data_IF_863486379244
#
_entry.id   IF_863486379244
#
_cell.length_a   1.000
_cell.length_b   1.000
_cell.length_c   1.000
_cell.angle_alpha   90.00
_cell.angle_beta   90.00
_cell.angle_gamma   90.00
#
_symmetry.space_group_name_H-M   'P 1'
#
loop_
_entity.id
_entity.type
_entity.pdbx_description
1 polymer ?
#
# COMPACT_ATOMS: atom_id res chain seq x y z
N UNK A 1 18.83 2.71 -7.70
CA UNK A 1 18.84 1.69 -8.48
C UNK A 1 17.75 0.72 -7.88
N UNK A 2 16.74 0.70 -8.15
CA UNK A 2 15.37 -0.91 -7.84
C UNK A 2 15.74 -1.93 -7.92
N UNK A 3 16.54 -3.05 -7.01
CA UNK A 3 17.35 -4.08 -7.14
C UNK A 3 16.13 -5.12 -7.06
N UNK A 4 15.39 -5.09 -5.92
CA UNK A 4 14.18 -6.08 -5.75
C UNK A 4 13.21 -5.78 -4.80
N UNK A 5 12.23 -6.67 -4.48
CA UNK A 5 11.18 -6.53 -4.04
C UNK A 5 10.63 -7.87 -3.23
N UNK A 6 10.34 -7.79 -2.35
CA UNK A 6 10.00 -8.95 -1.54
C UNK A 6 8.21 -8.98 -0.77
N UNK A 7 7.62 -9.56 -0.39
CA UNK A 7 6.35 -9.50 0.24
C UNK A 7 6.36 -10.71 1.08
N UNK A 8 5.12 -10.38 2.22
CA UNK A 8 4.60 -11.25 3.11
C UNK A 8 3.48 -10.61 3.11
N UNK A 9 2.60 -11.85 3.13
CA UNK A 9 0.82 -11.63 3.72
C UNK A 9 1.13 -12.61 4.69
N UNK A 10 -0.12 -11.66 5.61
CA UNK A 10 -0.94 -12.57 6.85
C UNK A 10 -1.68 -14.01 6.62
N UNK A 11 -1.71 -14.55 7.69
CA UNK A 11 -1.89 -16.21 7.45
C UNK A 11 -3.30 -16.48 6.55
N UNK A 12 -4.60 -15.56 7.41
CA UNK A 12 -5.63 -15.65 7.05
C UNK A 12 -6.72 -15.10 5.37
N UNK A 13 -6.83 -16.53 4.96
CA UNK A 13 -7.26 -15.54 3.80
C UNK A 13 -8.05 -15.92 3.26
N UNK A 14 -9.26 -14.78 2.84
CA UNK A 14 -11.00 -14.95 2.75
C UNK A 14 -11.12 -14.71 1.81
N UNK A 15 -12.03 -15.40 0.91
CA UNK A 15 -12.59 -15.07 -0.44
C UNK A 15 -13.88 -13.82 0.03
N UNK A 16 -14.08 -13.06 -1.50
CA UNK A 16 -14.34 -11.79 -1.11
C UNK A 16 -16.01 -12.15 -0.68
N UNK A 17 -16.99 -12.92 -0.92
CA UNK A 17 -18.14 -14.07 -0.73
C UNK A 17 -17.91 -13.74 0.95
N UNK A 18 -17.39 -14.60 1.18
CA UNK A 18 -17.65 -14.74 2.92
C UNK A 18 -16.68 -13.74 3.49
N UNK A 19 -16.31 -12.59 3.09
CA UNK A 19 -15.93 -11.67 4.27
C UNK A 19 -17.57 -10.87 3.82
N UNK A 20 -18.08 -10.62 2.71
CA UNK A 20 -19.36 -10.29 3.08
C UNK A 20 -20.37 -10.69 3.48
N UNK A 21 -20.38 -11.87 3.62
CA UNK A 21 -21.74 -12.51 4.63
C UNK A 21 -21.58 -12.32 5.96
N UNK A 22 -20.20 -12.27 6.33
CA UNK A 22 -19.49 -11.38 7.43
C UNK A 22 -19.78 -10.41 8.10
N UNK A 23 -20.61 -8.99 7.12
CA UNK A 23 -20.46 -7.74 7.15
C UNK A 23 -22.22 -7.39 7.36
N UNK A 24 -22.33 -8.39 6.34
CA UNK A 24 -24.26 -8.38 6.16
C UNK A 24 -24.25 -8.93 7.74
N UNK A 25 -24.11 -10.39 8.38
CA UNK A 25 -24.49 -10.87 9.57
C UNK A 25 -24.48 -10.01 10.48
N UNK A 26 -23.15 -8.87 10.73
CA UNK A 26 -23.08 -7.81 11.80
C UNK A 26 -23.72 -6.59 11.34
N UNK A 27 -24.30 -6.57 10.37
CA UNK A 27 -25.43 -5.59 10.19
C UNK A 27 -26.65 -5.67 9.49
N UNK A 28 -27.01 -6.96 10.41
CA UNK A 28 -28.35 -7.44 10.03
C UNK A 28 -29.95 -7.17 10.18
N UNK A 29 -29.72 -6.32 11.65
CA UNK A 29 -30.48 -4.85 11.67
C UNK A 29 -30.57 -3.75 10.92
N UNK A 30 -29.95 -3.75 10.04
CA UNK A 30 -29.87 -2.55 8.77
C UNK A 30 -29.66 -3.13 7.40
N UNK A 31 -31.36 -3.39 6.79
CA UNK A 31 -31.23 -3.47 5.66
C UNK A 31 -30.95 -2.46 4.36
N UNK A 32 -30.70 -1.17 5.10
CA UNK A 32 -30.03 -0.63 3.47
C UNK A 32 -28.40 -0.93 3.60
N UNK A 33 -28.06 -0.79 5.23
CA UNK A 33 -26.47 -1.43 4.88
C UNK A 33 -26.41 -2.48 4.28
N UNK A 34 -27.02 -3.73 4.04
CA UNK A 34 -27.20 -4.88 3.49
C UNK A 34 -27.27 -4.66 1.77
N UNK A 35 -28.28 -3.69 1.60
CA UNK A 35 -28.26 -3.51 0.06
C UNK A 35 -26.85 -2.85 -0.54
N UNK A 36 -26.60 -1.64 0.76
CA UNK A 36 -25.16 -1.05 0.10
C UNK A 36 -24.20 -2.05 0.18
N UNK A 37 -23.82 -2.85 0.54
CA UNK A 37 -23.06 -4.08 0.84
C UNK A 37 -22.88 -4.70 -0.73
N UNK A 38 -24.01 -5.18 -0.95
CA UNK A 38 -24.59 -5.72 -2.33
C UNK A 38 -23.95 -4.98 -3.70
N UNK A 39 -24.17 -4.19 -3.47
CA UNK A 39 -24.17 -2.48 -4.88
C UNK A 39 -22.03 -2.52 -4.88
N UNK A 40 -21.60 -2.77 -3.94
CA UNK A 40 -20.47 -2.30 -3.26
C UNK A 40 -19.77 -3.61 -3.87
N UNK A 41 -20.22 -5.27 -3.00
CA UNK A 41 -19.44 -6.15 -3.39
C UNK A 41 -19.44 -6.30 -5.32
N UNK A 42 -20.79 -6.18 -5.76
CA UNK A 42 -20.61 -6.78 -7.38
C UNK A 42 -19.58 -5.81 -8.34
N UNK A 43 -19.35 -4.55 -7.68
CA UNK A 43 -18.44 -4.03 -8.22
C UNK A 43 -17.13 -4.00 -8.03
N UNK A 44 -16.31 -4.63 -6.97
CA UNK A 44 -15.61 -4.42 -6.27
C UNK A 44 -14.29 -5.21 -7.17
N UNK A 45 -14.11 -5.67 -7.67
CA UNK A 45 -13.07 -6.36 -8.37
C UNK A 45 -12.53 -7.26 -7.82
N UNK A 46 -12.57 -7.75 -6.51
CA UNK A 46 -11.58 -8.32 -5.49
C UNK A 46 -12.36 -10.14 -5.26
N UNK A 47 -11.55 -10.95 -5.58
CA UNK A 47 -12.02 -12.26 -5.10
C UNK A 47 -11.46 -12.35 -3.90
N UNK A 48 -10.49 -12.04 -3.44
CA UNK A 48 -9.81 -12.62 -1.90
C UNK A 48 -8.81 -11.52 -1.40
N UNK A 49 -8.74 -11.35 0.11
CA UNK A 49 -7.88 -10.90 1.02
C UNK A 49 -7.39 -11.47 1.78
N UNK A 50 -6.22 -10.96 2.21
CA UNK A 50 -5.13 -11.67 3.18
C UNK A 50 -5.36 -10.40 4.58
N UNK A 51 -5.61 -11.21 5.84
CA UNK A 51 -5.87 -10.38 7.22
C UNK A 51 -4.75 -11.25 8.14
N UNK A 52 -4.57 -10.08 9.11
CA UNK A 52 -4.59 -10.47 10.60
C UNK A 52 -5.03 -10.77 11.44
N UNK A 53 -6.33 -10.74 11.17
CA UNK A 53 -7.36 -11.04 11.80
C UNK A 53 -8.66 -12.20 11.06
N UNK A 54 -9.04 -13.30 11.97
CA UNK A 54 -9.33 -14.78 11.59
C UNK A 54 -11.38 -14.43 11.41
N UNK A 55 -11.91 -13.12 11.50
CA UNK A 55 -13.20 -13.04 11.53
C UNK A 55 -13.93 -13.90 10.86
N UNK A 56 -13.74 -13.43 8.87
CA UNK A 56 -14.24 -13.92 7.86
C UNK A 56 -13.32 -15.34 7.61
N UNK A 57 -12.61 -16.22 8.41
CA UNK A 57 -11.99 -16.84 7.59
C UNK A 57 -12.56 -18.24 7.58
N UNK A 58 -12.23 -19.45 7.16
CA UNK A 58 -12.97 -20.65 7.40
C UNK A 58 -12.83 -21.31 8.47
N UNK A 59 -11.75 -21.40 8.89
CA UNK A 59 -11.94 -21.64 10.70
C UNK A 59 -11.77 -20.61 11.27
N UNK A 60 -12.75 -20.64 12.06
CA UNK A 60 -12.75 -19.24 13.23
C UNK A 60 -12.95 -20.02 14.45
N UNK A 61 -11.72 -19.77 15.27
CA UNK A 61 -11.77 -20.30 16.69
C UNK A 61 -10.83 -19.18 17.11
N UNK A 62 -11.25 -17.77 16.76
CA UNK A 62 -10.69 -16.51 17.56
C UNK A 62 -11.67 -15.20 16.68
N UNK A 63 -12.25 -14.73 17.35
CA UNK A 63 -13.15 -13.64 16.60
C UNK A 63 -12.87 -12.54 17.28
N UNK A 64 -11.90 -11.50 16.35
CA UNK A 64 -10.93 -10.27 16.98
C UNK A 64 -12.57 -9.36 17.24
N UNK A 65 -13.51 -8.64 16.51
CA UNK A 65 -14.93 -8.34 16.75
C UNK A 65 -16.19 -9.07 16.58
N UNK A 66 -16.94 -9.19 17.59
CA UNK A 66 -18.12 -9.87 18.33
C UNK A 66 -19.25 -9.48 18.26
N UNK A 67 -20.41 -9.69 18.54
CA UNK A 67 -21.53 -8.92 18.33
C UNK A 67 -22.84 -9.49 19.81
N UNK A 68 -22.50 -10.87 19.85
CA UNK A 68 -23.30 -11.79 20.43
C UNK A 68 -22.35 -12.27 21.63
N UNK A 69 -21.75 -12.24 22.26
CA UNK A 69 -20.51 -12.52 23.24
C UNK A 69 -19.66 -11.30 23.97
N UNK A 70 -19.17 -11.47 25.31
CA UNK A 70 -18.92 -10.85 25.93
C UNK A 70 -17.46 -9.38 26.16
N UNK A 71 -17.22 -9.69 24.91
CA UNK A 71 -16.22 -8.31 24.43
C UNK A 71 -16.81 -7.78 23.11
N UNK A 72 -17.30 -6.55 22.87
CA UNK A 72 -17.13 -5.22 22.58
C UNK A 72 -16.20 -4.86 21.68
N UNK A 73 -16.88 -4.25 20.71
CA UNK A 73 -15.45 -3.58 19.57
C UNK A 73 -14.07 -3.55 20.38
N UNK A 74 -13.12 -3.87 19.48
CA UNK A 74 -11.71 -3.59 20.56
C UNK A 74 -11.09 -2.18 20.47
N UNK A 75 -10.67 -1.42 21.76
CA UNK A 75 -10.27 -0.01 21.86
C UNK A 75 -8.69 -0.35 20.97
N UNK A 76 -8.54 1.03 20.66
CA UNK A 76 -7.39 1.22 19.83
C UNK A 76 -6.19 0.44 20.69
N UNK A 77 -6.00 0.16 22.05
CA UNK A 77 -4.97 -0.32 22.70
C UNK A 77 -4.59 -1.63 22.17
N UNK A 78 -5.68 -2.33 21.99
CA UNK A 78 -5.91 -3.60 21.94
C UNK A 78 -5.87 -3.96 20.34
N UNK A 79 -6.32 -2.68 19.58
CA UNK A 79 -5.67 -3.16 18.06
C UNK A 79 -4.17 -3.04 17.52
N UNK A 80 -3.80 -1.91 18.67
CA UNK A 80 -2.45 -1.80 18.63
C UNK A 80 -1.34 -2.50 19.17
N UNK A 81 -1.93 -3.37 19.87
CA UNK A 81 -1.07 -4.32 20.65
C UNK A 81 -0.83 -5.41 19.72
N UNK A 82 -2.34 -5.67 18.98
CA UNK A 82 -2.21 -6.92 17.30
C UNK A 82 -1.08 -6.34 16.56
N UNK A 83 -1.24 -5.03 16.01
CA UNK A 83 -0.45 -4.16 15.30
C UNK A 83 1.18 -4.93 15.29
N UNK A 84 0.93 -3.98 16.87
CA UNK A 84 2.56 -4.59 17.20
C UNK A 84 3.46 -6.21 17.02
N UNK A 85 2.29 -7.06 16.95
CA UNK A 85 3.00 -8.38 17.30
C UNK A 85 2.70 -9.03 15.71
N UNK A 86 1.92 -8.33 14.92
CA UNK A 86 1.79 -8.78 13.19
C UNK A 86 3.01 -7.88 12.59
N UNK A 87 3.62 -6.71 13.00
CA UNK A 87 4.19 -5.88 12.31
C UNK A 87 5.61 -6.60 12.26
N UNK A 88 5.43 -6.57 13.82
CA UNK A 88 7.58 -7.59 13.89
C UNK A 88 7.01 -8.98 12.86
N UNK A 89 5.93 -9.46 13.34
CA UNK A 89 6.30 -10.69 12.03
C UNK A 89 6.73 -10.65 10.75
N UNK A 90 5.40 -9.91 10.01
CA UNK A 90 5.12 -9.57 8.57
C UNK A 90 6.42 -9.01 8.29
N UNK A 91 6.97 -8.23 8.68
CA UNK A 91 8.05 -7.07 8.21
C UNK A 91 9.48 -7.86 8.46
N UNK A 92 9.81 -8.52 9.45
CA UNK A 92 10.87 -10.06 9.46
C UNK A 92 10.44 -10.89 7.98
N UNK A 93 9.46 -11.29 7.95
CA UNK A 93 9.30 -12.26 7.17
C UNK A 93 9.88 -11.76 5.85
N UNK A 94 8.85 -10.39 5.58
CA UNK A 94 9.56 -9.73 3.87
C UNK A 94 11.02 -9.05 4.02
N UNK A 95 11.57 -8.86 4.68
CA UNK A 95 12.83 -8.28 4.98
C UNK A 95 14.20 -9.69 4.62
N UNK A 96 13.34 -10.95 5.72
CA UNK A 96 14.35 -11.88 5.22
C UNK A 96 14.33 -12.57 4.02
N UNK A 97 13.28 -12.99 3.94
CA UNK A 97 12.91 -13.26 2.37
C UNK A 97 13.70 -12.28 1.44
N UNK A 98 13.43 -11.47 1.10
CA UNK A 98 13.97 -10.02 0.42
C UNK A 98 15.90 -10.56 0.29
N UNK A 99 16.62 -10.46 1.65
CA UNK A 99 17.53 -10.84 1.94
C UNK A 99 18.35 -11.74 1.44
N UNK A 100 17.14 -13.30 1.93
CA UNK A 100 18.17 -14.71 1.46
C UNK A 100 17.61 -14.40 -0.50
N UNK A 101 16.53 -14.63 -1.00
CA UNK A 101 16.41 -14.65 -2.19
C UNK A 101 18.02 -13.97 -3.22
N UNK A 102 18.13 -12.66 -2.14
CA UNK A 102 19.31 -12.03 -3.21
C UNK A 102 20.36 -11.77 -2.77
N UNK A 103 21.24 -12.63 -1.68
CA UNK A 103 22.19 -12.31 -0.86
C UNK A 103 22.38 -11.13 -0.39
N UNK A 104 21.77 -10.54 -0.23
CA UNK A 104 22.00 -9.23 0.67
C UNK A 104 22.79 -9.61 1.90
N UNK A 105 24.34 -9.23 1.94
CA UNK A 105 24.30 -9.04 3.52
C UNK A 105 23.59 -7.91 4.37
N UNK A 106 23.01 -8.29 5.49
CA UNK A 106 22.33 -7.25 6.45
C UNK A 106 22.96 -6.19 6.81
N UNK A 107 23.99 -6.54 7.24
CA UNK A 107 25.00 -5.40 7.98
C UNK A 107 25.46 -4.48 7.24
N UNK A 108 24.95 -4.70 5.74
CA UNK A 108 25.54 -3.61 4.20
C UNK A 108 24.74 -2.86 4.12
N UNK A 109 23.33 -2.96 4.74
CA UNK A 109 22.30 -1.61 4.63
C UNK A 109 22.55 -0.80 5.39
N UNK A 110 22.43 0.88 4.88
CA UNK A 110 22.73 1.83 5.76
C UNK A 110 22.32 2.84 5.60
N UNK A 111 21.01 2.61 4.63
CA UNK A 111 19.73 3.37 5.62
C UNK A 111 18.35 2.43 5.51
N UNK A 112 17.51 2.88 6.09
CA UNK A 112 16.03 2.01 6.80
C UNK A 112 15.29 3.13 7.06
N UNK A 113 14.25 2.87 5.68
CA UNK A 113 12.54 3.53 5.61
C UNK A 113 11.69 3.06 6.01
N UNK A 114 10.99 3.35 6.82
CA UNK A 114 9.50 2.55 7.53
C UNK A 114 8.45 3.29 6.72
N UNK A 115 7.52 2.90 6.79
CA UNK A 115 6.10 3.32 6.12
C UNK A 115 5.00 2.61 6.55
N UNK A 116 3.68 3.01 7.36
CA UNK A 116 2.87 2.60 7.73
C UNK A 116 2.06 3.88 8.36
N UNK A 117 0.76 3.64 8.12
CA UNK A 117 -0.47 4.15 8.33
C UNK A 117 -1.57 3.84 9.23
N UNK A 118 -1.33 2.36 9.62
CA UNK A 118 -2.11 1.93 10.22
C UNK A 118 -1.11 1.46 12.31
N UNK A 119 -1.27 1.79 12.39
CA UNK A 119 -0.17 1.60 13.75
C UNK A 119 1.21 2.14 14.16
N UNK A 120 1.47 2.62 15.62
CA UNK A 120 2.00 3.36 16.28
C UNK A 120 2.98 2.46 16.80
N UNK A 121 4.19 2.33 17.26
CA UNK A 121 4.33 2.05 18.68
C UNK A 121 6.12 2.34 18.73
N UNK A 122 6.54 2.65 19.59
CA UNK A 122 7.92 2.73 20.07
C UNK A 122 8.61 1.76 21.63
N UNK A 123 10.33 1.28 21.41
CA UNK A 123 10.53 1.26 20.26
C UNK A 123 10.03 0.61 18.49
N UNK A 124 10.19 1.45 17.71
CA UNK A 124 9.50 0.82 16.53
C UNK A 124 10.04 -0.01 15.56
N UNK A 125 9.51 -0.29 14.51
CA UNK A 125 9.63 -1.69 13.92
C UNK A 125 10.89 -1.57 13.34
N UNK A 126 11.85 -0.18 13.34
CA UNK A 126 13.10 -0.05 13.08
C UNK A 126 14.04 -1.09 13.78
N UNK A 127 13.88 -0.46 15.28
CA UNK A 127 14.57 -1.41 16.21
C UNK A 127 14.32 -2.53 16.41
N UNK A 128 13.03 -3.17 15.98
CA UNK A 128 13.45 -4.49 15.73
C UNK A 128 13.71 -5.14 14.48
N UNK A 129 13.96 -4.80 13.66
CA UNK A 129 14.60 -5.64 12.24
C UNK A 129 16.05 -5.18 12.55
N UNK A 130 16.67 -4.00 13.25
CA UNK A 130 17.66 -4.14 13.72
C UNK A 130 18.07 -5.28 14.51
N UNK A 131 17.30 -5.32 15.53
CA UNK A 131 18.14 -6.66 16.11
C UNK A 131 18.19 -7.88 15.47
N UNK A 132 16.59 -8.19 15.77
CA UNK A 132 16.28 -9.59 14.94
C UNK A 132 16.94 -10.37 13.47
N UNK A 133 17.37 -9.14 12.81
CA UNK A 133 18.27 -9.23 11.37
C UNK A 133 19.36 -9.11 11.22
N UNK A 134 20.10 -8.47 12.37
CA UNK A 134 21.34 -8.24 12.41
C UNK A 134 21.33 -7.19 11.06
N UNK A 135 21.03 -5.94 11.42
CA UNK A 135 21.53 -5.26 10.48
C UNK A 135 21.89 -3.99 10.98
N UNK A 136 22.59 -3.49 10.27
CA UNK A 136 23.48 -2.45 10.61
C UNK A 136 22.96 -1.73 11.90
N UNK A 137 23.93 -1.52 13.34
CA UNK A 137 23.84 -0.61 14.25
C UNK A 137 23.68 1.25 13.78
N UNK A 138 24.51 1.37 12.98
CA UNK A 138 25.05 2.65 12.34
C UNK A 138 23.84 3.43 11.48
N UNK A 139 23.08 2.45 10.90
CA UNK A 139 22.23 2.16 9.59
C UNK A 139 21.31 3.64 10.15
N UNK A 140 20.94 4.68 8.95
CA UNK A 140 20.26 5.84 9.09
C UNK A 140 18.63 5.64 9.20
N UNK A 141 18.18 6.47 10.02
CA UNK A 141 16.64 5.71 9.86
C UNK A 141 15.29 6.98 9.73
N UNK A 142 14.47 6.45 8.49
CA UNK A 142 13.21 7.31 8.43
C UNK A 142 11.99 6.56 8.94
N UNK A 143 11.05 7.33 9.58
CA UNK A 143 9.72 6.33 9.79
C UNK A 143 8.54 8.11 8.96
N UNK A 144 7.67 7.09 8.21
CA UNK A 144 6.76 7.78 7.45
C UNK A 144 5.77 7.20 7.98
N UNK A 145 5.16 7.83 8.77
CA UNK A 145 3.83 7.52 9.27
C UNK A 145 2.71 8.83 8.98
N UNK A 146 1.42 7.79 9.12
CA UNK A 146 -0.26 8.88 8.62
C UNK A 146 -0.10 9.52 7.67
N UNK A 147 0.59 8.97 6.49
CA UNK A 147 0.36 9.77 5.61
C UNK A 147 -0.38 8.94 3.61
N UNK A 148 -1.26 7.62 4.72
CA UNK A 148 -2.32 6.85 3.63
C UNK A 148 -1.40 6.28 3.11
N UNK A 149 -2.57 6.02 1.68
CA UNK A 149 -1.76 5.09 0.23
C UNK A 149 -1.17 5.84 -0.16
N UNK A 150 -0.48 6.67 -0.01
CA UNK A 150 0.82 7.63 -1.07
C UNK A 150 1.95 7.30 -0.81
N UNK A 151 1.59 6.95 0.63
CA UNK A 151 3.19 6.67 1.43
C UNK A 151 4.21 6.39 0.81
N UNK A 152 4.12 5.04 0.36
CA UNK A 152 5.19 4.54 -0.71
C UNK A 152 5.68 5.17 -1.55
N UNK A 153 5.03 5.92 -2.15
CA UNK A 153 5.73 6.90 -3.14
C UNK A 153 6.37 7.91 -2.72
N UNK A 154 6.05 8.76 -1.40
CA UNK A 154 6.57 9.47 -0.20
C UNK A 154 8.04 8.89 -0.73
N UNK A 155 8.44 7.56 0.14
CA UNK A 155 9.30 7.10 0.94
C UNK A 155 10.51 6.58 -1.01
N UNK A 156 9.36 6.68 -1.85
CA UNK A 156 10.54 6.52 -3.23
C UNK A 156 11.12 7.68 -3.41
N UNK A 157 10.44 9.28 -2.90
CA UNK A 157 11.06 10.52 -2.90
C UNK A 157 12.19 10.41 -1.90
N UNK A 158 12.38 9.99 -0.82
CA UNK A 158 13.75 9.75 0.13
C UNK A 158 14.66 8.83 0.15
N UNK A 159 14.12 7.74 -0.92
CA UNK A 159 15.09 6.91 -1.51
C UNK A 159 15.80 7.55 -2.67
N UNK A 160 15.24 8.81 -3.56
CA UNK A 160 15.58 9.43 -4.39
C UNK A 160 16.54 10.69 -3.72
N UNK A 161 16.25 11.17 -2.26
CA UNK A 161 17.32 12.06 -2.32
C UNK A 161 18.12 11.06 -1.70
N UNK A 162 18.29 10.27 -0.76
CA UNK A 162 19.50 9.28 0.06
C UNK A 162 20.37 9.25 -1.34
N UNK A 163 19.70 8.62 -2.56
CA UNK A 163 20.75 8.32 -3.63
C UNK A 163 21.58 9.60 -4.29
N UNK A 164 20.76 10.52 -4.05
CA UNK A 164 21.14 11.69 -4.89
C UNK A 164 22.84 12.15 -3.93
N UNK A 165 22.36 12.26 -2.61
CA UNK A 165 23.08 12.92 -1.56
C UNK A 165 24.15 11.90 -1.54
N UNK A 166 24.68 10.87 -2.07
CA UNK A 166 25.63 9.76 -1.48
C UNK A 166 27.03 10.27 -1.92
N UNK A 167 26.90 11.47 -2.50
CA UNK A 167 28.33 11.95 -2.66
C UNK A 167 29.74 10.70 -3.24
N UNK A 168 28.79 9.58 -4.16
CA UNK A 168 29.29 8.58 -4.41
C UNK A 168 29.96 7.72 -3.44
N UNK A 169 29.48 7.80 -2.09
CA UNK A 169 28.99 6.66 -0.91
C UNK A 169 28.39 5.56 -1.70
N UNK A 170 28.50 4.72 -0.70
CA UNK A 170 27.61 3.71 -1.07
C UNK A 170 26.45 3.69 -0.16
N UNK A 171 25.56 3.70 -1.04
CA UNK A 171 24.08 3.58 -0.33
C UNK A 171 23.24 2.09 -0.62
N UNK A 172 23.16 2.12 0.86
CA UNK A 172 22.49 0.13 0.47
C UNK A 172 20.79 0.64 1.33
N UNK A 173 19.66 1.13 0.82
CA UNK A 173 18.76 1.44 1.24
C UNK A 173 17.52 0.39 1.19
N UNK A 174 17.45 0.12 2.63
CA UNK A 174 15.74 -0.93 2.70
C UNK A 174 14.53 -0.16 3.09
N UNK A 175 13.18 -0.36 1.73
CA UNK A 175 12.30 0.36 2.48
C UNK A 175 11.44 -1.03 2.91
N UNK A 176 10.77 -0.17 3.58
CA UNK A 176 9.18 -1.51 4.00
C UNK A 176 8.32 -0.49 4.01
N UNK A 177 7.13 -1.07 3.73
CA UNK A 177 5.74 -0.62 3.91
C UNK A 177 4.67 -2.02 4.18
N UNK A 178 4.08 -1.63 5.53
CA UNK A 178 3.54 -2.53 6.19
C UNK A 178 2.11 -1.68 6.42
N UNK A 179 1.02 -2.82 5.97
CA UNK A 179 -0.42 -1.72 6.70
C UNK A 179 -1.30 -2.89 7.06
N UNK A 180 -2.26 -3.29 8.29
CA UNK A 180 -2.49 -4.05 8.57
C UNK A 180 -4.17 -3.17 8.82
N UNK A 181 -4.86 -3.03 7.98
CA UNK A 181 -6.03 -2.45 7.79
C UNK A 181 -8.03 -2.94 8.25
N UNK A 182 -7.36 -4.42 8.77
CA UNK A 182 -8.22 -4.97 9.29
C UNK A 182 -8.32 -5.09 11.09
N UNK A 183 -6.96 -4.50 11.49
CA UNK A 183 -7.07 -3.95 12.60
C UNK A 183 -8.13 -2.90 12.91
N UNK A 184 -8.48 -1.91 12.04
CA UNK A 184 -9.68 -0.98 11.91
C UNK A 184 -10.69 -0.88 11.42
N UNK A 185 -11.31 -2.42 11.24
CA UNK A 185 -12.88 -2.55 11.24
C UNK A 185 -13.61 -2.02 12.20
N UNK A 186 -14.45 -1.20 11.81
CA UNK A 186 -15.75 -0.34 12.48
C UNK A 186 -17.07 -1.14 11.34
N UNK A 187 -17.96 -1.35 13.04
CA UNK A 187 -18.87 -2.32 12.76
C UNK A 187 -20.36 -1.56 12.73
N UNK A 188 -20.07 0.23 12.61
CA UNK A 188 -21.23 0.77 12.40
C UNK A 188 -21.40 1.38 10.67
N UNK A 189 -22.67 1.07 10.15
CA UNK A 189 -23.20 0.75 8.86
C UNK A 189 -23.27 2.18 8.12
N UNK A 190 -22.28 3.23 8.57
CA UNK A 190 -21.76 4.21 7.88
C UNK A 190 -21.48 3.90 6.13
N UNK A 191 -21.71 4.71 5.28
CA UNK A 191 -21.39 4.44 4.22
C UNK A 191 -19.86 4.29 3.74
N UNK A 192 -19.24 5.18 4.62
CA UNK A 192 -17.57 5.63 4.51
C UNK A 192 -16.79 3.89 5.04
N UNK A 193 -17.72 3.46 6.25
CA UNK A 193 -17.16 1.91 7.15
C UNK A 193 -17.51 1.11 6.00
N UNK A 194 -19.01 0.82 5.39
CA UNK A 194 -18.99 -0.11 4.42
C UNK A 194 -18.06 -0.11 3.35
N UNK A 195 -17.87 1.08 2.86
CA UNK A 195 -16.94 0.83 1.56
C UNK A 195 -15.54 0.34 1.88
N UNK A 196 -15.24 1.22 3.05
CA UNK A 196 -13.55 0.59 4.26
C UNK A 196 -13.38 -0.80 4.01
N UNK A 197 -14.74 -1.32 4.60
CA UNK A 197 -14.61 -3.03 5.31
C UNK A 197 -14.74 -3.61 3.82
N UNK A 198 -15.17 -3.19 2.67
CA UNK A 198 -15.03 -4.18 1.49
C UNK A 198 -14.33 -4.37 0.68
N UNK A 199 -13.08 -3.10 1.13
CA UNK A 199 -11.72 -2.70 0.04
C UNK A 199 -10.58 -3.18 0.84
N UNK A 200 -10.33 -2.96 1.92
CA UNK A 200 -8.70 -2.65 2.47
C UNK A 200 -8.60 -4.25 3.03
N UNK A 201 -7.75 -4.20 3.04
CA UNK A 201 -6.79 -5.55 3.42
C UNK A 201 -5.33 -5.20 4.12
N UNK A 202 -4.32 -6.12 4.62
CA UNK A 202 -3.25 -6.77 5.21
C UNK A 202 -2.28 -7.01 4.50
N UNK A 203 -1.18 -6.80 4.66
CA UNK A 203 0.14 -6.87 3.39
C UNK A 203 1.11 -6.21 4.05
N UNK A 204 2.37 -6.51 3.79
CA UNK A 204 3.31 -5.82 4.07
C UNK A 204 4.80 -6.06 2.58
N UNK A 205 4.99 -5.01 2.30
CA UNK A 205 5.98 -5.31 1.19
C UNK A 205 7.84 -4.92 1.83
N UNK A 206 8.87 -5.39 1.32
CA UNK A 206 10.20 -5.40 1.67
C UNK A 206 10.69 -4.70 0.33
N UNK A 207 11.32 -3.29 -0.27
CA UNK A 207 11.56 -2.98 -1.25
C UNK A 207 13.59 -3.06 -1.01
N UNK A 208 14.73 -3.11 -1.88
CA UNK A 208 15.56 -2.65 -1.77
C UNK A 208 16.43 -2.17 -2.66
N UNK A 209 16.95 -0.69 -2.69
CA UNK A 209 17.32 0.00 -3.06
C UNK A 209 19.17 0.08 -3.17
N UNK A 210 19.74 0.19 -4.36
CA UNK A 210 21.27 0.64 -4.60
C UNK A 210 21.83 1.24 -4.90
N UNK A 211 22.67 2.29 -4.78
CA UNK A 211 23.74 2.89 -6.17
C UNK A 211 25.01 2.39 -6.01
N UNK A 212 25.07 0.67 -5.41
CA UNK A 212 26.52 -0.53 -5.78
C UNK A 212 26.84 -0.47 -6.86
N UNK A 213 27.80 -0.56 -7.91
CA UNK A 213 28.18 -1.32 -8.62
C UNK A 213 28.24 -2.79 -8.24
N UNK A 214 27.97 -3.44 -7.27
CA UNK A 214 27.91 -4.92 -6.85
C UNK A 214 26.28 -5.07 -7.23
N UNK A 215 24.97 -4.81 -7.52
CA UNK A 215 24.01 -4.81 -8.00
C UNK A 215 23.57 -4.23 -9.33
N UNK A 216 25.07 -3.96 -10.51
CA UNK A 216 24.71 -2.98 -11.70
C UNK A 216 23.58 -4.53 -12.69
N UNK A 217 23.69 -5.25 -12.43
CA UNK A 217 22.90 -6.79 -13.12
C UNK A 217 21.75 -7.46 -12.78
N UNK A 218 21.62 -6.39 -11.33
CA UNK A 218 20.09 -6.79 -10.77
C UNK A 218 19.18 -5.79 -10.81
N UNK A 219 19.55 -4.52 -11.62
CA UNK A 219 18.80 -3.57 -11.28
C UNK A 219 17.45 -3.76 -12.40
N UNK A 220 16.21 -3.04 -11.91
CA UNK A 220 15.40 -3.52 -12.45
C UNK A 220 14.48 -2.02 -12.74
N UNK A 221 14.74 -0.85 -12.04
CA UNK A 221 14.00 0.07 -12.29
C UNK A 221 15.46 1.55 -11.64
N UNK A 222 15.76 2.55 -12.19
CA UNK A 222 15.75 3.66 -11.96
C UNK A 222 15.35 4.40 -11.20
N UNK A 223 15.49 5.26 -10.70
CA UNK A 223 14.36 6.43 -10.04
C UNK A 223 14.81 7.92 -11.12
N UNK A 224 13.71 8.22 -12.00
CA UNK A 224 14.05 9.60 -12.45
C UNK A 224 13.53 11.04 -11.80
N UNK A 225 12.32 10.56 -11.73
CA UNK A 225 11.96 12.08 -10.59
C UNK A 225 10.67 11.72 -9.85
N UNK A 226 9.99 12.47 -8.90
CA UNK A 226 8.92 11.98 -8.42
C UNK A 226 8.62 13.75 -7.87
N UNK A 227 7.26 13.42 -7.81
CA UNK A 227 6.70 14.84 -7.93
C UNK A 227 5.07 14.75 -6.77
N UNK A 228 5.40 15.75 -6.11
CA UNK A 228 4.44 15.89 -5.51
C UNK A 228 3.09 16.82 -5.29
N UNK A 229 1.57 16.52 -5.24
CA UNK A 229 0.12 17.59 -5.90
C UNK A 229 -0.86 17.78 -4.20
N UNK A 230 -0.89 18.32 -3.95
CA UNK A 230 -2.17 18.81 -3.17
C UNK A 230 -3.23 19.21 -4.27
N UNK A 231 -4.36 18.72 -3.59
CA UNK A 231 -5.58 19.13 -4.47
C UNK A 231 -6.36 20.66 -2.93
N UNK A 232 -6.63 22.07 -3.67
CA UNK A 232 -6.83 22.85 -2.91
C UNK A 232 -8.69 22.19 -2.23
N UNK A 233 -8.89 22.65 -0.99
CA UNK A 233 -10.33 22.73 -0.51
C UNK A 233 -10.58 21.14 -0.89
N UNK A 234 -9.63 19.52 -0.48
CA UNK A 234 -10.30 18.74 -0.52
C UNK A 234 -9.76 17.51 1.00
N UNK A 235 -10.35 18.34 1.89
CA UNK A 235 -9.75 17.68 3.27
C UNK A 235 -10.83 16.25 3.85
N UNK A 236 -11.90 16.77 3.10
CA UNK A 236 -13.46 15.88 3.04
C UNK A 236 -13.10 14.75 2.04
N UNK A 237 -12.12 14.65 0.89
CA UNK A 237 -12.21 13.54 0.08
C UNK A 237 -11.80 11.84 0.60
N UNK A 238 -10.53 12.38 1.79
CA UNK A 238 -10.11 11.07 2.37
C UNK A 238 -9.23 11.52 3.54
N UNK A 239 -9.86 11.03 4.44
CA UNK A 239 -9.19 11.48 5.94
C UNK A 239 -8.77 10.16 6.88
N UNK A 240 -8.02 10.53 7.96
CA UNK A 240 -7.78 9.75 8.63
C UNK A 240 -7.55 10.06 10.10
N UNK A 241 -8.42 9.37 11.49
CA UNK A 241 -8.43 10.46 12.56
C UNK A 241 -8.52 9.20 13.51
N UNK A 242 -7.17 9.45 14.55
CA UNK A 242 -7.08 8.47 15.65
C UNK A 242 -8.68 8.35 17.01
N UNK A 243 -9.46 7.45 16.81
CA UNK A 243 -10.45 7.54 18.08
C UNK A 243 -9.81 6.69 18.64
N UNK A 244 -11.15 6.40 19.64
CA UNK A 244 -11.35 5.31 21.21
C UNK A 244 -11.27 3.73 20.36
N UNK A 245 -11.78 3.48 19.52
CA UNK A 245 -11.95 2.06 18.95
C UNK A 245 -11.19 1.44 18.03
N UNK A 246 -10.20 1.95 17.06
CA UNK A 246 -8.97 1.98 16.41
C UNK A 246 -9.17 3.19 15.44
N UNK A 247 -8.48 3.70 14.18
CA UNK A 247 -8.07 4.71 13.27
C UNK A 247 -9.84 4.73 12.42
N UNK A 248 -10.26 6.27 12.35
CA UNK A 248 -11.72 6.08 11.74
C UNK A 248 -11.51 6.79 10.49
N UNK A 249 -11.74 6.27 9.44
CA UNK A 249 -11.17 6.52 7.96
C UNK A 249 -12.34 7.10 7.43
N UNK A 250 -12.27 7.93 6.73
CA UNK A 250 -13.03 9.36 6.02
C UNK A 250 -12.85 8.85 4.44
N UNK A 251 -13.66 8.41 3.49
CA UNK A 251 -13.51 8.29 2.22
C UNK A 251 -14.62 8.77 1.59
N UNK A 252 -14.63 9.66 1.13
CA UNK A 252 -15.66 10.40 0.13
C UNK A 252 -16.09 9.52 -0.96
N UNK A 253 -17.57 8.88 -1.60
CA UNK A 253 -17.63 8.63 -2.79
C UNK A 253 -17.24 9.12 -3.44
N UNK A 254 -17.01 10.61 -3.92
CA UNK A 254 -16.86 11.96 -4.67
C UNK A 254 -15.19 11.70 -5.46
N UNK A 255 -14.37 10.58 -4.42
CA UNK A 255 -13.38 11.31 -5.38
C UNK A 255 -13.18 10.11 -6.15
N UNK A 256 -13.31 9.30 -6.83
CA UNK A 256 -13.27 9.15 -8.24
C UNK A 256 -13.51 9.65 -9.64
N UNK A 257 -14.75 10.89 -9.04
CA UNK A 257 -15.00 12.04 -9.90
C UNK A 257 -13.72 12.85 -9.42
N UNK A 258 -13.46 13.39 -8.62
CA UNK A 258 -12.49 14.27 -8.60
C UNK A 258 -10.91 13.97 -8.84
N UNK A 259 -10.74 12.85 -9.01
CA UNK A 259 -9.33 11.78 -9.90
C UNK A 259 -9.57 12.72 -11.29
N UNK A 260 -10.64 11.99 -12.08
CA UNK A 260 -10.95 11.65 -13.36
C UNK A 260 -11.20 13.46 -13.63
N UNK A 261 -11.75 14.04 -12.59
CA UNK A 261 -11.17 15.43 -13.14
C UNK A 261 -10.63 16.49 -12.70
N UNK A 262 -9.43 16.19 -12.01
CA UNK A 262 -8.82 17.19 -11.49
C UNK A 262 -7.62 16.35 -11.69
N UNK A 263 -6.91 15.14 -10.88
CA UNK A 263 -5.42 14.44 -10.71
C UNK A 263 -5.15 14.08 -11.93
N UNK A 264 -5.76 13.45 -12.95
CA UNK A 264 -5.95 13.11 -14.34
C UNK A 264 -4.90 13.98 -14.96
N UNK A 265 -5.78 15.08 -15.38
CA UNK A 265 -5.37 16.62 -15.91
C UNK A 265 -4.13 17.10 -15.32
N UNK A 266 -3.83 16.74 -14.20
CA UNK A 266 -2.66 17.08 -13.39
C UNK A 266 -1.41 16.12 -13.82
N UNK A 267 -1.23 14.96 -13.58
CA UNK A 267 -1.13 13.98 -14.04
C UNK A 267 -0.31 14.27 -15.34
N UNK A 268 -1.17 14.66 -16.67
CA UNK A 268 -0.64 14.99 -17.93
C UNK A 268 -0.08 16.10 -17.88
N UNK A 269 -0.17 17.17 -17.30
CA UNK A 269 0.45 18.34 -17.50
C UNK A 269 1.92 18.02 -16.58
N UNK A 270 2.41 17.38 -15.24
CA UNK A 270 3.59 16.66 -15.07
C UNK A 270 4.13 16.01 -16.20
N UNK A 271 3.35 14.95 -16.47
CA UNK A 271 4.20 14.11 -17.85
C UNK A 271 4.79 14.97 -18.77
N UNK A 272 3.71 15.92 -19.25
CA UNK A 272 4.40 17.05 -20.39
C UNK A 272 5.57 17.87 -19.95
N UNK A 273 5.78 18.14 -18.63
CA UNK A 273 6.74 19.15 -18.26
C UNK A 273 8.32 18.09 -17.86
N UNK A 274 8.27 17.12 -17.93
CA UNK A 274 9.31 15.75 -18.12
C UNK A 274 9.20 15.42 -19.44
N UNK A 275 8.82 16.01 -20.52
CA UNK A 275 8.62 15.64 -21.99
C UNK A 275 8.03 14.48 -21.96
N UNK A 276 7.66 13.83 -21.21
CA UNK A 276 7.09 12.35 -21.42
C UNK A 276 5.27 12.34 -21.86
N UNK A 277 5.09 11.27 -22.98
CA UNK A 277 3.76 11.37 -23.34
C UNK A 277 3.15 10.15 -22.91
N UNK A 278 1.90 9.88 -22.66
CA UNK A 278 1.44 8.79 -21.98
C UNK A 278 1.43 7.69 -22.64
N UNK A 279 1.71 7.51 -24.14
CA UNK A 279 2.37 6.27 -25.17
C UNK A 279 3.18 6.24 -24.71
N UNK A 280 4.31 6.92 -24.30
CA UNK A 280 6.09 6.77 -23.69
C UNK A 280 5.67 5.77 -22.93
N UNK A 281 5.05 5.55 -21.53
CA UNK A 281 5.07 4.52 -20.65
C UNK A 281 4.16 3.44 -21.02
N UNK A 282 5.43 2.33 -20.59
CA UNK A 282 4.82 1.06 -20.76
C UNK A 282 4.73 0.38 -19.59
N UNK A 283 4.78 0.60 -18.57
CA UNK A 283 4.47 0.34 -17.04
C UNK A 283 3.91 1.36 -16.19
N UNK A 284 2.50 1.08 -15.75
CA UNK A 284 1.82 1.43 -14.94
C UNK A 284 1.21 1.36 -13.33
N UNK A 285 1.71 2.53 -12.61
CA UNK A 285 1.64 1.13 -11.32
C UNK A 285 0.54 2.59 -10.16
N UNK A 286 -0.76 2.01 -10.66
CA UNK A 286 -1.60 2.96 -9.93
C UNK A 286 -2.27 2.53 -9.13
N UNK A 287 -2.23 3.12 -7.83
CA UNK A 287 -2.50 2.38 -6.74
C UNK A 287 -4.38 2.44 -6.56
N UNK A 288 -4.48 1.03 -6.26
CA UNK A 288 -6.02 0.73 -6.47
C UNK A 288 -6.78 0.93 -5.55
N UNK A 289 -7.00 2.23 -5.02
CA UNK A 289 -8.13 2.99 -3.78
C UNK A 289 -9.36 2.32 -4.27
N UNK A 290 -9.32 1.20 -5.08
CA UNK A 290 -10.97 0.26 -5.21
C UNK A 290 -11.16 0.53 -6.69
N UNK A 291 -12.05 -0.23 -7.36
CA UNK A 291 -12.03 -0.50 -8.85
C UNK A 291 -12.32 1.02 -9.55
N UNK A 292 -13.56 1.94 -8.99
CA UNK A 292 -13.43 3.43 -9.07
C UNK A 292 -12.22 4.31 -9.42
N UNK A 293 -11.31 3.88 -8.67
CA UNK A 293 -10.00 4.55 -8.70
C UNK A 293 -9.33 3.93 -10.08
N UNK A 294 -9.56 2.91 -10.23
CA UNK A 294 -8.64 2.60 -11.43
C UNK A 294 -9.38 2.55 -12.60
N UNK A 295 -10.46 2.80 -12.71
CA UNK A 295 -11.52 3.09 -14.23
C UNK A 295 -11.63 4.70 -14.28
N UNK A 296 -11.42 5.81 -13.31
CA UNK A 296 -10.82 7.03 -13.39
C UNK A 296 -9.86 7.43 -14.11
N UNK A 297 -9.21 6.81 -13.35
CA UNK A 297 -6.89 7.03 -14.43
C UNK A 297 -7.24 5.96 -15.43
N UNK A 298 -8.01 4.91 -15.84
CA UNK A 298 -7.80 4.44 -16.87
C UNK A 298 -8.74 5.00 -18.16
N UNK A 299 -9.80 5.81 -17.83
CA UNK A 299 -10.84 6.23 -19.06
C UNK A 299 -10.08 8.15 -19.09
N UNK A 300 -9.83 8.50 -18.04
CA UNK A 300 -8.89 9.73 -18.08
C UNK A 300 -7.64 9.80 -18.94
N UNK A 301 -7.03 8.83 -19.10
CA UNK A 301 -5.52 8.93 -19.68
C UNK A 301 -5.96 8.11 -20.95
N UNK A 302 -7.05 7.29 -20.80
CA UNK A 302 -7.34 6.46 -22.55
C UNK A 302 -6.41 5.37 -22.51
N UNK A 303 -6.00 4.79 -20.94
CA UNK A 303 -4.98 3.27 -21.23
C UNK A 303 -5.97 2.42 -21.32
N UNK A 304 -5.45 1.30 -22.22
CA UNK A 304 -6.02 -0.08 -21.91
C UNK A 304 -5.93 -1.08 -20.98
N UNK A 305 -7.00 -1.83 -21.19
CA UNK A 305 -7.19 -2.79 -19.76
C UNK A 305 -5.63 -3.41 -19.60
N UNK A 306 -4.81 -3.88 -20.31
CA UNK A 306 -2.99 -4.05 -20.06
C UNK A 306 -2.94 -3.57 -19.41
N UNK A 307 -2.31 -2.21 -20.06
CA UNK A 307 -1.74 -0.86 -18.74
C UNK A 307 -2.14 -1.07 -17.47
N UNK A 308 -3.20 -1.07 -16.92
CA UNK A 308 -3.69 -0.97 -15.47
C UNK A 308 -4.03 -2.60 -15.01
N UNK A 309 -3.44 -4.38 -16.04
CA UNK A 309 -3.50 -5.34 -15.54
C UNK A 309 -3.34 -5.42 -14.38
N UNK A 310 -1.83 -4.84 -13.80
CA UNK A 310 -1.06 -5.60 -12.62
C UNK A 310 -1.78 -4.71 -11.64
N UNK A 311 -2.13 -3.44 -11.53
CA UNK A 311 -2.93 -2.67 -10.53
C UNK A 311 -4.07 -3.80 -10.38
N UNK A 312 -5.02 -4.24 -11.00
CA UNK A 312 -6.31 -4.96 -11.31
C UNK A 312 -6.29 -5.98 -10.59
N UNK A 313 -4.96 -7.10 -10.88
CA UNK A 313 -4.29 -8.04 -10.01
C UNK A 313 -4.17 -8.37 -9.31
N UNK A 314 -3.67 -6.89 -8.43
CA UNK A 314 -3.28 -6.84 -7.16
C UNK A 314 -4.72 -6.70 -6.19
N UNK A 315 -5.35 -5.89 -6.94
CA UNK A 315 -6.55 -5.39 -6.26
C UNK A 315 -7.97 -6.85 -5.96
N UNK A 316 -7.59 -7.64 -7.06
CA UNK A 316 -8.09 -8.65 -7.40
C UNK A 316 -8.03 -10.24 -6.28
N UNK A 317 -6.43 -10.27 -6.11
CA UNK A 317 -6.18 -11.15 -5.11
C UNK A 317 -5.59 -10.40 -3.59
N UNK A 318 -5.55 -9.04 -3.33
CA UNK A 318 -5.15 -8.87 -2.35
C UNK A 318 -5.81 -7.90 -1.75
N UNK A 319 -6.81 -7.32 -1.92
CA UNK A 319 -7.30 -5.77 -2.04
C UNK A 319 -6.72 -4.80 -1.63
N UNK A 320 -7.21 -3.26 -1.35
CA UNK A 320 -6.14 -2.55 -0.87
C UNK A 320 -5.48 -2.69 0.69
N UNK A 321 -4.07 -2.57 0.43
CA UNK A 321 -3.53 -2.56 1.21
C UNK A 321 -2.98 -1.68 1.29
N UNK A 322 -3.48 -0.08 1.65
CA UNK A 322 -2.81 1.08 1.44
C UNK A 322 -1.78 1.27 0.62
N UNK A 323 -0.32 1.73 1.38
CA UNK A 323 1.04 2.11 0.78
C UNK A 323 1.25 0.85 0.63
N UNK A 324 1.25 -0.61 1.03
CA UNK A 324 2.16 -1.55 0.63
C UNK A 324 1.40 -1.86 -0.72
N UNK A 325 0.29 -1.42 -1.21
CA UNK A 325 0.03 -1.76 -2.42
C UNK A 325 0.82 -1.62 -3.83
N UNK A 326 1.30 -0.17 -3.78
CA UNK A 326 2.32 -0.05 -4.35
C UNK A 326 3.57 -0.72 -4.87
N UNK A 327 4.22 -1.33 -3.74
CA UNK A 327 5.20 -2.45 -3.70
C UNK A 327 4.76 -3.35 -4.09
N UNK A 328 3.36 -3.88 -4.27
CA UNK A 328 3.17 -4.92 -4.51
C UNK A 328 2.86 -5.39 -6.21
N UNK A 329 2.08 -3.90 -6.71
CA UNK A 329 2.19 -3.82 -8.09
C UNK A 329 3.61 -3.71 -8.47
N UNK A 330 4.68 -3.03 -8.45
CA UNK A 330 6.12 -3.16 -8.72
C UNK A 330 6.76 -4.76 -8.95
N UNK A 331 5.95 -5.16 -7.78
CA UNK A 331 6.59 -6.82 -8.02
C UNK A 331 5.54 -7.63 -9.14
N UNK A 332 4.70 -7.34 -9.00
CA UNK A 332 4.44 -7.96 -10.22
C UNK A 332 4.60 -7.71 -11.26
N UNK A 333 4.69 -6.49 -11.88
CA UNK A 333 5.31 -6.01 -13.41
C UNK A 333 6.75 -6.85 -13.15
N UNK A 334 7.52 -6.79 -12.30
CA UNK A 334 9.10 -7.06 -12.45
C UNK A 334 9.15 -8.58 -12.95
N UNK A 335 8.33 -9.19 -12.05
CA UNK A 335 7.83 -10.87 -12.20
C UNK A 335 7.14 -11.69 -13.23
N UNK A 336 6.31 -10.63 -13.94
CA UNK A 336 5.22 -11.10 -15.18
C UNK A 336 5.48 -10.59 -16.25
N UNK A 337 6.59 -9.09 -16.51
CA UNK A 337 6.96 -8.50 -17.50
C UNK A 337 8.07 -8.20 -17.99
N UNK A 338 8.71 -8.38 -18.92
CA UNK A 338 9.81 -7.72 -19.38
C UNK A 338 9.85 -6.78 -19.25
N UNK A 339 10.72 -6.08 -18.56
CA UNK A 339 11.32 -4.65 -18.56
C UNK A 339 12.84 -4.33 -19.37
N UNK A 340 12.49 -3.85 -20.54
CA UNK A 340 13.30 -3.57 -21.54
C UNK A 340 14.22 -2.03 -20.42
N UNK A 341 15.65 -2.04 -21.69
CA UNK A 341 16.11 -0.57 -20.77
C UNK A 341 15.57 0.41 -21.64
N UNK A 342 15.39 1.83 -20.97
CA UNK A 342 15.04 2.80 -21.23
C UNK A 342 13.08 2.90 -21.23
N UNK A 343 12.44 1.33 -20.94
CA UNK A 343 11.30 1.81 -20.89
C UNK A 343 11.15 2.60 -19.84
N UNK A 344 10.04 3.28 -19.64
CA UNK A 344 9.29 4.40 -18.74
C UNK A 344 8.26 3.68 -18.19
N UNK A 345 8.46 3.54 -16.42
CA UNK A 345 7.04 3.25 -15.44
C UNK A 345 6.75 4.57 -14.93
N UNK A 346 5.34 4.92 -14.56
CA UNK A 346 4.52 5.75 -13.85
C UNK A 346 3.82 5.22 -12.83
N UNK A 347 4.34 5.64 -11.34
CA UNK A 347 3.74 5.43 -10.44
C UNK A 347 2.70 6.64 -10.42
N UNK A 348 1.33 6.67 -9.69
CA UNK A 348 0.72 7.00 -9.66
C UNK A 348 0.09 6.74 -7.94
N UNK A 349 -0.16 7.73 -6.73
CA UNK A 349 -1.00 6.96 -5.66
C UNK A 349 -1.60 8.28 -4.79
N UNK A 350 -2.80 8.03 -4.07
CA UNK A 350 -3.66 9.22 -3.69
C UNK A 350 -3.17 9.17 -2.33
N UNK A 351 -3.42 9.74 -1.70
CA UNK A 351 -3.54 9.87 0.05
C UNK A 351 -4.06 10.87 0.80
N UNK A 352 -4.63 11.04 2.26
CA UNK A 352 -5.09 12.07 2.70
C UNK A 352 -5.18 13.43 2.10
N UNK A 353 -5.63 14.28 2.13
CA UNK A 353 -5.34 16.00 2.14
C UNK A 353 -6.35 16.67 0.74
N UNK A 354 -6.95 15.89 -0.72
CA UNK A 354 -6.19 14.93 -1.08
C UNK A 354 -5.19 15.22 -1.17
N UNK A 355 -3.88 14.61 -1.57
CA UNK A 355 -2.73 14.44 -2.41
C UNK A 355 -2.54 13.36 -3.44
N UNK A 356 -1.43 13.91 -4.61
CA UNK A 356 -1.56 12.76 -5.73
C UNK A 356 0.32 12.86 -5.81
N UNK A 357 0.90 11.67 -5.23
CA UNK A 357 2.58 11.25 -5.10
C UNK A 357 2.51 11.03 -6.60
N UNK A 358 3.60 10.91 -7.47
CA UNK A 358 3.95 10.52 -8.74
C UNK A 358 5.16 10.15 -8.25
N UNK A 359 5.76 8.89 -9.38
CA UNK A 359 7.20 8.57 -9.36
C UNK A 359 7.59 8.56 -10.74
N UNK A 360 8.44 8.85 -11.39
CA UNK A 360 8.52 8.09 -13.21
C UNK A 360 10.03 7.52 -12.79
N UNK A 361 9.94 6.24 -13.37
CA UNK A 361 10.96 5.07 -13.40
C UNK A 361 11.75 4.89 -14.47
N UNK A 362 12.49 4.38 -14.85
CA UNK A 362 13.22 4.01 -16.01
C UNK A 362 13.91 2.21 -16.04
N UNK A 363 13.44 1.47 -16.66
CA UNK A 363 13.91 0.20 -17.02
C UNK A 363 15.41 0.43 -17.54
N UNK A 364 16.49 -1.04 -17.20
CA UNK A 364 18.05 -0.60 -16.45
C UNK A 364 18.32 -1.65 -17.99
#
# INVERSE_FOLDING_TARGET
MLICIATSNPPYISKQEKILDELKRRTIDNPSAIRLINSVSQNSEIDKRHFVVSDAAENNDNIFYSKNGDFINPGTRKRLDEYKHWAKTLSKNAVQKLLDKNNIVPNSINRLITVSCTGFFAPGLDYHLINSLGLNTNIKKTNIGFMGCAASVNAINCVKEVLNSSDGNKSNILLISLELCSLHLHTEPTIDNIISNTIFADGCAAAFFSNSPEYKNNIKFNIINTHSVLFEKSEDMMGWEIGDFGFDMKLSHKLPKLILSKAVPELIKILNKENISIGDIKHWVIHPGGKAILDSVQSGLNLSDEDLQPSRNILRNYGNMSSATILFILKEIIETRKINKNELCCIAAFGPGLVMEIALLKGN
#
